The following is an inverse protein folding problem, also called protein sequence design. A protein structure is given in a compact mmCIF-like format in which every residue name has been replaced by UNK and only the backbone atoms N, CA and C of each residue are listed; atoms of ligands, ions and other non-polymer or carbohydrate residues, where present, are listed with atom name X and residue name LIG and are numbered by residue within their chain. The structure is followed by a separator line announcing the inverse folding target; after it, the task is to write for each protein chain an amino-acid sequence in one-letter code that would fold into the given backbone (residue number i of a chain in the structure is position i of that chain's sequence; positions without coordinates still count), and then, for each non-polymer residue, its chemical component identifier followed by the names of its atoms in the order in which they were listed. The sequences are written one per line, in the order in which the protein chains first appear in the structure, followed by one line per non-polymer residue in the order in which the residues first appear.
data_IF_632193592634
#
_entry.id   IF_632193592634
#
_cell.length_a   1.000
_cell.length_b   1.000
_cell.length_c   1.000
_cell.angle_alpha   90.00
_cell.angle_beta   90.00
_cell.angle_gamma   90.00
#
_symmetry.space_group_name_H-M   'P 1'
#
loop_
_entity.id
_entity.type
_entity.pdbx_description
1 polymer ?
#
# COMPACT_ATOMS: atom_id res chain seq x y z
N UNK A 1 -18.55 2.64 -24.11
CA UNK A 1 -17.23 3.16 -23.07
C UNK A 1 -18.01 3.75 -21.62
N UNK A 2 -17.07 3.04 -20.66
CA UNK A 2 -17.27 3.27 -18.87
C UNK A 2 -16.83 4.78 -19.22
N UNK A 3 -17.66 6.17 -18.15
CA UNK A 3 -17.66 6.70 -18.03
C UNK A 3 -16.41 6.97 -17.14
N UNK A 4 -15.29 7.67 -16.77
CA UNK A 4 -14.30 7.88 -15.71
C UNK A 4 -14.05 9.37 -15.77
N UNK A 5 -13.61 9.97 -14.53
CA UNK A 5 -13.18 11.32 -13.82
C UNK A 5 -11.97 10.77 -13.44
N UNK A 6 -10.65 11.40 -13.84
CA UNK A 6 -9.44 11.55 -13.14
C UNK A 6 -9.54 12.82 -12.30
N UNK A 7 -9.06 12.88 -11.29
CA UNK A 7 -9.59 13.50 -10.12
C UNK A 7 -8.02 14.04 -9.95
N UNK A 8 -7.66 15.52 -10.32
CA UNK A 8 -6.45 16.15 -9.98
C UNK A 8 -6.53 17.59 -10.30
N UNK A 9 -5.14 18.51 -9.83
CA UNK A 9 -5.06 19.86 -10.53
C UNK A 9 -5.57 20.71 -8.75
N UNK A 10 -5.99 21.67 -9.35
CA UNK A 10 -6.18 22.82 -7.89
C UNK A 10 -7.39 22.35 -7.01
N UNK A 11 -7.98 22.68 -5.79
CA UNK A 11 -8.61 22.74 -5.18
C UNK A 11 -10.25 23.08 -6.36
N UNK A 12 -10.30 24.00 -6.86
CA UNK A 12 -11.29 24.65 -7.58
C UNK A 12 -11.49 23.71 -8.73
N UNK A 13 -10.77 23.18 -9.48
CA UNK A 13 -10.98 22.39 -10.47
C UNK A 13 -11.88 21.01 -9.64
N UNK A 14 -10.98 20.15 -8.92
CA UNK A 14 -11.48 19.10 -8.16
C UNK A 14 -13.15 19.35 -7.92
N UNK A 15 -13.60 20.28 -7.68
CA UNK A 15 -15.05 21.10 -7.46
C UNK A 15 -15.48 20.78 -8.65
N UNK A 16 -14.86 21.10 -9.16
CA UNK A 16 -15.80 20.81 -10.84
C UNK A 16 -15.84 19.46 -11.27
N UNK A 17 -14.68 18.53 -10.85
CA UNK A 17 -14.86 17.53 -11.47
C UNK A 17 -16.11 16.72 -10.75
N UNK A 18 -16.05 17.08 -8.63
CA UNK A 18 -17.00 16.65 -8.30
C UNK A 18 -18.48 16.60 -8.20
N UNK A 19 -18.74 18.08 -9.02
CA UNK A 19 -19.82 18.69 -9.46
C UNK A 19 -20.20 17.35 -11.06
N UNK A 20 -19.57 17.59 -11.61
CA UNK A 20 -19.29 16.71 -12.79
C UNK A 20 -19.75 15.45 -12.43
N UNK A 21 -19.52 14.81 -11.53
CA UNK A 21 -20.01 13.22 -11.23
C UNK A 21 -21.10 13.14 -10.74
N UNK A 22 -21.58 13.69 -9.70
CA UNK A 22 -22.94 13.90 -8.83
C UNK A 22 -24.17 14.41 -10.27
N UNK A 23 -23.85 15.04 -10.88
CA UNK A 23 -24.86 14.85 -12.07
C UNK A 23 -24.89 14.20 -13.29
N UNK A 24 -24.05 13.22 -13.34
CA UNK A 24 -23.65 12.34 -14.39
C UNK A 24 -23.22 10.96 -14.62
N UNK A 25 -23.75 9.99 -14.89
CA UNK A 25 -23.82 8.64 -15.04
C UNK A 25 -22.12 8.30 -15.06
N UNK A 26 -21.21 8.54 -14.44
CA UNK A 26 -19.70 8.06 -14.08
C UNK A 26 -19.80 7.12 -13.59
N UNK A 27 -19.20 6.34 -14.19
CA UNK A 27 -18.67 4.83 -12.99
C UNK A 27 -17.35 5.18 -11.99
N UNK A 28 -16.47 5.77 -12.80
CA UNK A 28 -15.13 5.52 -11.97
C UNK A 28 -14.71 7.10 -11.72
N UNK A 29 -14.12 7.41 -10.32
CA UNK A 29 -13.59 8.12 -9.80
C UNK A 29 -11.76 7.60 -9.59
N UNK A 30 -11.70 8.56 -10.21
CA UNK A 30 -9.92 8.21 -10.26
C UNK A 30 -8.86 9.23 -9.56
N UNK A 31 -8.02 8.74 -8.38
CA UNK A 31 -7.02 9.42 -7.66
C UNK A 31 -6.06 8.58 -7.61
N UNK A 32 -4.88 10.23 -7.18
CA UNK A 32 -3.87 9.71 -6.63
C UNK A 32 -3.73 9.29 -4.73
N UNK A 33 -3.27 8.43 -4.44
CA UNK A 33 -3.56 8.15 -2.96
C UNK A 33 -3.42 9.73 -2.24
N UNK A 34 -2.29 10.81 -2.55
CA UNK A 34 -2.15 11.77 -2.60
C UNK A 34 -3.68 13.02 -2.13
N UNK A 35 -4.28 12.54 -3.43
CA UNK A 35 -5.43 13.48 -3.38
C UNK A 35 -6.39 13.21 -3.05
N UNK A 36 -6.75 12.05 -3.02
CA UNK A 36 -8.16 10.58 -2.10
C UNK A 36 -7.27 11.67 -0.53
N UNK A 37 -6.13 11.17 0.09
CA UNK A 37 -5.97 11.70 1.64
C UNK A 37 -6.80 13.14 1.76
N UNK A 38 -5.89 13.84 1.35
CA UNK A 38 -6.17 15.51 1.18
C UNK A 38 -7.64 15.78 0.96
N UNK A 39 -8.41 14.98 0.16
CA UNK A 39 -10.27 15.75 -0.17
C UNK A 39 -11.04 14.35 0.72
N UNK A 40 -10.49 13.51 1.58
CA UNK A 40 -11.22 12.45 1.83
C UNK A 40 -12.66 13.36 3.28
N UNK A 41 -12.13 14.05 3.72
CA UNK A 41 -13.50 14.57 4.29
C UNK A 41 -14.33 15.45 3.35
N UNK A 42 -13.86 16.07 2.25
CA UNK A 42 -14.42 16.56 1.87
C UNK A 42 -15.43 15.80 0.44
N UNK A 43 -15.07 14.91 0.14
CA UNK A 43 -15.63 13.41 -0.16
C UNK A 43 -17.26 12.97 0.61
N UNK A 44 -16.48 12.98 1.75
CA UNK A 44 -17.51 12.15 2.85
C UNK A 44 -18.70 13.51 2.94
N UNK A 45 -18.48 14.86 3.31
CA UNK A 45 -19.18 15.63 2.93
C UNK A 45 -20.37 16.40 1.97
N UNK A 46 -19.37 15.70 0.68
CA UNK A 46 -20.45 16.27 -0.26
C UNK A 46 -21.29 14.69 -0.50
N UNK A 47 -21.31 13.64 0.14
CA UNK A 47 -21.98 12.18 -0.13
C UNK A 47 -21.58 11.13 -0.94
N UNK A 48 -20.04 11.71 -1.73
CA UNK A 48 -19.42 10.48 -2.48
C UNK A 48 -19.16 9.46 -1.78
N UNK A 49 -18.33 9.36 -0.35
CA UNK A 49 -18.23 8.55 0.40
C UNK A 49 -19.38 8.90 1.72
N UNK A 50 -19.10 7.35 2.66
CA UNK A 50 -20.22 7.41 3.30
C UNK A 50 -21.77 7.44 3.19
N UNK A 51 -22.35 7.71 2.32
CA UNK A 51 -23.70 7.92 2.41
C UNK A 51 -24.49 6.72 2.12
N UNK A 52 -24.54 5.92 2.83
CA UNK A 52 -25.64 4.30 2.92
C UNK A 52 -25.15 3.77 1.57
N UNK A 53 -26.21 3.63 0.66
CA UNK A 53 -26.50 2.35 -0.37
C UNK A 53 -25.88 3.79 -1.71
N UNK A 54 -25.93 4.78 -1.24
CA UNK A 54 -25.95 5.93 -2.47
C UNK A 54 -24.12 6.11 -2.70
N UNK A 55 -23.53 5.97 -2.05
CA UNK A 55 -21.71 6.13 -2.03
C UNK A 55 -21.04 5.21 -2.81
N UNK A 56 -20.17 5.38 -3.52
CA UNK A 56 -18.92 4.51 -3.88
C UNK A 56 -18.59 2.99 -2.94
N UNK A 57 -19.77 2.08 -4.15
CA UNK A 57 -19.47 0.87 -3.46
C UNK A 57 -18.34 -0.11 -3.18
N UNK A 58 -17.09 0.78 -4.26
CA UNK A 58 -16.23 -0.17 -4.30
C UNK A 58 -14.80 0.93 -4.09
N UNK A 59 -14.01 0.39 -3.80
CA UNK A 59 -12.21 0.78 -3.57
C UNK A 59 -11.54 -0.06 -4.52
N UNK A 60 -10.67 0.50 -5.61
CA UNK A 60 -9.77 -0.20 -6.34
C UNK A 60 -8.34 0.37 -5.52
N UNK A 61 -7.45 -0.37 -5.50
CA UNK A 61 -6.43 0.11 -4.66
C UNK A 61 -4.89 -0.84 -5.46
N UNK A 62 -4.96 0.48 -6.54
CA UNK A 62 -3.37 -0.19 -7.17
C UNK A 62 -2.04 0.42 -6.44
N UNK A 63 -1.30 -1.02 -5.96
CA UNK A 63 0.19 -1.03 -5.16
C UNK A 63 -0.17 -0.64 -4.42
N UNK A 64 -1.11 -1.52 -3.52
CA UNK A 64 -2.45 -1.74 -1.59
C UNK A 64 -0.97 -1.61 -0.97
N UNK A 65 0.45 -1.84 -1.18
CA UNK A 65 1.41 -1.80 -0.26
C UNK A 65 1.98 -0.56 0.00
N UNK A 66 1.23 0.14 -0.54
CA UNK A 66 1.13 1.74 -0.23
C UNK A 66 0.64 2.23 1.11
N UNK A 67 -0.70 1.45 1.69
CA UNK A 67 -1.62 1.43 2.69
C UNK A 67 -1.00 0.14 3.95
N UNK A 68 0.44 0.08 3.93
CA UNK A 68 0.92 -1.10 5.02
C UNK A 68 0.76 -0.33 6.13
N UNK A 69 0.85 0.88 6.46
CA UNK A 69 1.24 1.31 7.78
C UNK A 69 0.28 2.16 8.36
N UNK A 70 -0.94 0.52 8.87
CA UNK A 70 -2.13 1.06 9.52
C UNK A 70 -2.22 2.96 10.28
N UNK A 71 -1.42 3.22 10.82
CA UNK A 71 -1.08 4.59 11.39
C UNK A 71 -0.92 5.57 10.42
N UNK A 72 -0.61 5.39 9.09
CA UNK A 72 -0.05 6.39 8.45
C UNK A 72 -2.04 6.84 8.43
N UNK A 73 -1.55 8.57 7.47
CA UNK A 73 -2.94 9.30 7.41
C UNK A 73 -3.36 9.16 6.23
N UNK A 74 -3.16 8.52 5.14
CA UNK A 74 -3.64 7.67 3.73
C UNK A 74 -4.43 6.36 4.25
N UNK A 75 -3.44 5.04 5.21
CA UNK A 75 -3.97 3.98 5.45
C UNK A 75 -5.82 4.42 6.66
N UNK A 76 -5.71 5.14 6.70
CA UNK A 76 -6.37 5.54 7.80
C UNK A 76 -7.56 6.15 7.01
N UNK A 77 -7.44 7.27 6.03
CA UNK A 77 -8.57 7.51 5.10
C UNK A 77 -9.17 6.57 4.01
N UNK A 78 -8.21 5.49 3.87
CA UNK A 78 -8.67 4.34 2.66
C UNK A 78 -9.82 3.56 3.68
N UNK A 79 -9.37 3.54 4.71
CA UNK A 79 -9.70 2.22 5.56
C UNK A 79 -11.33 2.74 6.12
N UNK A 80 -11.05 4.05 6.40
CA UNK A 80 -12.64 5.20 6.59
C UNK A 80 -13.73 5.12 5.70
N UNK A 81 -13.05 4.95 4.15
CA UNK A 81 -14.12 5.13 3.03
C UNK A 81 -14.95 3.96 3.24
N UNK A 82 -15.18 3.35 3.95
CA UNK A 82 -16.52 2.38 4.33
C UNK A 82 -17.01 1.73 3.37
N UNK A 83 -16.37 1.38 2.08
CA UNK A 83 -16.55 0.85 0.72
C UNK A 83 -17.47 -0.72 1.27
N UNK A 84 -18.28 -1.08 0.34
CA UNK A 84 -18.51 -2.21 0.64
C UNK A 84 -17.96 -3.26 -0.21
N UNK A 85 -16.72 -3.21 -1.22
CA UNK A 85 -15.95 -4.07 -1.56
C UNK A 85 -14.58 -3.43 -1.76
N UNK A 86 -13.71 -4.03 -1.42
CA UNK A 86 -12.45 -3.50 -1.56
C UNK A 86 -11.88 -4.77 -2.57
N UNK A 87 -10.41 -4.33 -3.78
CA UNK A 87 -9.68 -4.74 -4.49
C UNK A 87 -8.50 -4.09 -4.22
N UNK A 88 -7.77 -5.14 -3.97
CA UNK A 88 -5.98 -4.53 -3.67
C UNK A 88 -5.17 -5.53 -5.13
N UNK A 89 -4.50 -4.15 -5.79
CA UNK A 89 -3.66 -4.56 -6.93
C UNK A 89 -2.55 -4.70 -6.40
N UNK A 90 -1.45 -5.30 -6.64
CA UNK A 90 0.10 -5.43 -6.11
C UNK A 90 0.84 -6.25 -7.30
N UNK A 91 1.92 -5.81 -7.62
CA UNK A 91 3.35 -6.56 -8.21
C UNK A 91 4.09 -7.35 -7.23
N UNK A 92 4.55 -6.82 -5.93
CA UNK A 92 4.72 -7.67 -5.03
C UNK A 92 4.15 -7.71 -3.65
N UNK A 93 3.65 -8.87 -3.56
CA UNK A 93 2.39 -9.36 -2.57
C UNK A 93 3.08 -9.05 -0.99
N UNK A 94 4.81 -9.13 -1.23
CA UNK A 94 5.24 -9.30 0.15
C UNK A 94 6.27 -8.29 0.17
N UNK A 95 6.55 -6.95 0.49
CA UNK A 95 7.86 -6.02 0.30
C UNK A 95 8.77 -6.62 1.09
N UNK A 96 8.70 -6.39 2.37
CA UNK A 96 9.83 -6.62 3.37
C UNK A 96 9.35 -7.75 4.88
N UNK A 97 8.46 -7.64 5.16
CA UNK A 97 8.01 -8.49 6.48
C UNK A 97 6.55 -8.61 6.45
N UNK A 98 5.86 -10.53 7.59
CA UNK A 98 4.85 -10.58 7.38
C UNK A 98 4.00 -9.50 8.10
N UNK A 99 4.13 -8.51 8.87
CA UNK A 99 3.43 -7.51 9.22
C UNK A 99 2.89 -6.53 8.52
N UNK A 100 3.49 -6.43 7.66
CA UNK A 100 3.65 -5.28 6.26
C UNK A 100 1.76 -5.84 5.34
N UNK A 101 1.58 -7.12 5.84
CA UNK A 101 0.26 -7.54 5.29
C UNK A 101 -1.26 -7.43 6.17
N UNK A 102 -0.66 -6.66 7.16
CA UNK A 102 -1.73 -6.85 7.89
C UNK A 102 -2.92 -4.99 7.37
N UNK A 103 -2.15 -4.14 7.25
CA UNK A 103 -2.83 -2.76 6.32
C UNK A 103 -3.42 -3.19 5.61
N UNK A 104 -3.07 -4.01 4.13
CA UNK A 104 -3.79 -3.83 2.82
C UNK A 104 -4.73 -4.90 3.23
N UNK A 105 -4.84 -6.14 3.96
CA UNK A 105 -5.85 -7.10 4.55
C UNK A 105 -7.05 -6.52 5.08
N UNK A 106 -6.66 -5.56 6.01
CA UNK A 106 -7.89 -5.09 6.80
C UNK A 106 -8.40 -4.15 6.60
N UNK A 107 -8.37 -3.63 5.40
CA UNK A 107 -9.17 -2.81 4.39
C UNK A 107 -9.60 -3.99 3.06
N UNK A 108 -8.82 -4.87 2.49
CA UNK A 108 -9.80 -5.62 1.45
C UNK A 108 -10.48 -6.78 2.25
N UNK A 109 -10.45 -7.27 3.20
CA UNK A 109 -11.30 -8.38 3.90
C UNK A 109 -11.09 -8.03 5.75
N UNK A 110 -11.80 -6.67 6.04
CA UNK A 110 -11.66 -6.69 7.34
C UNK A 110 -11.88 -8.21 8.49
N UNK A 111 -11.49 -8.30 8.96
CA UNK A 111 -11.35 -9.44 10.53
C UNK A 111 -10.64 -10.41 10.36
N UNK A 112 -10.43 -10.73 8.82
CA UNK A 112 -9.04 -12.32 8.20
C UNK A 112 -8.55 -12.10 9.06
N UNK A 113 -7.52 -11.37 9.19
CA UNK A 113 -6.33 -11.45 10.50
C UNK A 113 -6.22 -10.98 11.31
N UNK A 114 -7.47 -11.03 12.10
CA UNK A 114 -8.07 -10.68 13.37
C UNK A 114 -8.75 -8.93 13.75
N UNK A 115 -9.19 -8.45 14.61
CA UNK A 115 -9.57 -7.49 15.09
C UNK A 115 -9.29 -5.94 15.47
N UNK A 116 -7.54 -6.58 15.41
CA UNK A 116 -6.86 -5.28 15.91
C UNK A 116 -4.89 -5.71 15.45
N UNK A 117 -4.17 -4.53 15.05
CA UNK A 117 -3.17 -4.86 14.32
C UNK A 117 -2.17 -5.38 16.19
N UNK A 118 -2.57 -5.17 16.79
CA UNK A 118 -2.02 -5.62 18.53
C UNK A 118 -2.28 -7.56 18.99
N UNK A 119 -3.40 -7.37 18.94
CA UNK A 119 -3.84 -8.92 18.38
C UNK A 119 -3.08 -9.48 17.40
N UNK A 120 -3.00 -9.37 16.01
CA UNK A 120 -2.20 -9.90 15.06
C UNK A 120 -0.95 -9.35 15.58
N UNK A 121 -0.25 -8.79 15.38
CA UNK A 121 0.92 -8.77 16.32
C UNK A 121 1.63 -9.82 17.16
N UNK A 122 0.96 -10.02 18.46
CA UNK A 122 1.01 -10.86 19.20
C UNK A 122 0.78 -12.39 18.76
N UNK A 123 0.04 -12.59 17.62
CA UNK A 123 -0.67 -14.02 16.71
C UNK A 123 0.64 -14.29 16.07
N UNK A 124 1.15 -13.69 15.43
CA UNK A 124 2.39 -13.83 14.40
C UNK A 124 3.81 -13.94 14.42
N UNK A 125 4.33 -12.38 15.55
CA UNK A 125 5.42 -12.08 15.82
C UNK A 125 5.64 -12.44 17.16
N UNK A 126 7.24 -12.78 17.12
CA UNK A 126 7.92 -13.00 18.88
C UNK A 126 8.54 -11.49 19.12
N UNK A 127 8.43 -11.25 19.88
CA UNK A 127 8.78 -10.03 20.33
C UNK A 127 10.24 -10.23 21.44
N UNK A 128 11.18 -9.63 21.51
CA UNK A 128 12.48 -9.58 22.06
C UNK A 128 12.96 -8.77 21.96
N UNK A 129 14.62 -8.72 22.79
CA UNK A 129 15.36 -7.92 23.12
C UNK A 129 15.28 -6.97 23.90
N UNK A 130 16.01 -5.60 23.94
CA UNK A 130 15.93 -4.63 25.33
C UNK A 130 14.73 -4.36 25.56
N UNK A 131 13.79 -4.64 26.65
CA UNK A 131 12.16 -4.53 27.02
C UNK A 131 11.49 -4.77 26.00
N UNK A 132 11.15 -5.97 25.03
CA UNK A 132 10.54 -6.47 24.27
C UNK A 132 10.19 -5.86 23.13
N UNK A 133 10.37 -4.89 22.39
CA UNK A 133 10.37 -4.08 21.65
C UNK A 133 10.45 -4.39 19.91
N UNK A 134 11.98 -5.26 19.89
CA UNK A 134 12.12 -5.66 18.77
C UNK A 134 11.37 -7.04 18.45
N UNK A 135 11.76 -7.59 17.30
CA UNK A 135 10.71 -7.99 16.58
C UNK A 135 12.08 -9.18 15.88
N UNK A 136 12.28 -10.39 17.28
CA UNK A 136 13.51 -11.40 16.99
C UNK A 136 12.90 -12.55 15.84
N UNK A 137 12.03 -12.84 15.76
CA UNK A 137 11.55 -13.96 14.86
C UNK A 137 9.76 -13.71 14.74
N UNK A 138 9.18 -14.95 14.06
CA UNK A 138 7.74 -15.10 13.33
C UNK A 138 7.47 -16.25 14.13
N UNK A 139 5.89 -16.20 14.20
CA UNK A 139 5.37 -17.65 14.53
C UNK A 139 3.81 -17.78 13.87
N UNK A 140 3.18 -18.60 13.65
CA UNK A 140 2.24 -19.04 13.11
C UNK A 140 2.32 -18.71 11.65
N UNK A 141 3.41 -18.74 10.75
CA UNK A 141 3.76 -18.06 9.23
C UNK A 141 2.69 -19.16 8.66
N UNK A 142 2.53 -20.22 8.66
CA UNK A 142 1.50 -21.20 7.36
C UNK A 142 0.08 -20.73 7.61
N UNK A 143 -0.08 -20.34 8.81
CA UNK A 143 -1.51 -19.78 9.36
C UNK A 143 -1.90 -18.71 8.47
N UNK A 144 -1.23 -17.54 8.77
CA UNK A 144 -1.07 -16.38 8.23
C UNK A 144 -1.29 -16.59 6.41
N UNK A 145 -0.14 -17.24 5.96
CA UNK A 145 -0.15 -17.73 4.35
C UNK A 145 -1.47 -17.51 3.91
N UNK A 146 -2.20 -19.21 4.62
CA UNK A 146 -3.05 -19.57 4.23
C UNK A 146 -4.17 -19.43 4.14
N UNK A 147 -4.54 -18.24 5.35
CA UNK A 147 -5.54 -17.02 5.34
C UNK A 147 -5.29 -16.29 4.45
N UNK A 148 -4.47 -15.21 3.99
CA UNK A 148 -3.57 -14.62 2.46
C UNK A 148 -4.51 -15.27 1.44
N UNK A 149 -3.79 -16.54 0.96
CA UNK A 149 -4.01 -16.93 0.19
C UNK A 149 -5.74 -17.58 -0.42
N UNK A 150 -6.36 -17.60 0.64
CA UNK A 150 -8.20 -17.69 1.00
C UNK A 150 -8.93 -16.51 0.12
N UNK A 151 -8.28 -15.35 0.29
CA UNK A 151 -8.54 -14.31 -0.35
C UNK A 151 -7.68 -13.43 -1.60
N UNK A 152 -6.71 -14.60 -1.95
CA UNK A 152 -5.75 -13.44 -3.04
C UNK A 152 -5.50 -14.28 -4.27
N UNK A 153 -5.58 -13.88 -5.16
CA UNK A 153 -5.40 -14.61 -6.76
C UNK A 153 -3.46 -14.38 -6.76
N UNK A 154 -2.47 -15.00 -6.86
CA UNK A 154 -1.42 -15.36 -7.32
C UNK A 154 -0.67 -15.70 -8.56
N UNK A 155 -0.23 -15.61 -9.76
CA UNK A 155 0.55 -15.97 -10.78
C UNK A 155 2.35 -15.60 -10.76
N UNK A 156 2.54 -16.58 -11.61
CA UNK A 156 4.17 -16.59 -11.60
C UNK A 156 4.14 -16.38 -13.12
N UNK A 157 4.83 -15.80 -13.57
CA UNK A 157 5.31 -15.45 -14.92
C UNK A 157 5.39 -16.73 -15.82
N UNK A 158 6.62 -17.67 -15.30
CA UNK A 158 6.01 -18.49 -15.95
C UNK A 158 4.88 -19.84 -15.80
N UNK A 159 4.26 -19.48 -15.03
CA UNK A 159 3.03 -20.24 -14.75
C UNK A 159 1.90 -19.97 -16.26
N UNK A 160 2.45 -18.72 -16.66
CA UNK A 160 1.19 -18.24 -17.81
C UNK A 160 1.84 -17.82 -19.12
N UNK A 161 3.25 -17.33 -19.01
CA UNK A 161 4.38 -16.77 -19.95
C UNK A 161 5.56 -17.93 -19.95
N UNK A 162 5.85 -17.77 -21.63
CA UNK A 162 6.91 -18.49 -22.29
C UNK A 162 7.72 -17.89 -22.36
N UNK A 163 8.73 -17.00 -21.53
CA UNK A 163 9.29 -16.04 -21.84
C UNK A 163 10.76 -17.05 -22.03
N UNK A 164 12.03 -16.48 -22.34
CA UNK A 164 13.40 -17.09 -22.23
C UNK A 164 13.88 -16.44 -21.06
N UNK A 165 14.94 -17.44 -20.54
CA UNK A 165 15.76 -16.87 -19.15
C UNK A 165 16.22 -15.96 -19.19
N UNK A 166 16.67 -14.91 -17.88
CA UNK A 166 17.13 -13.70 -17.81
C UNK A 166 18.51 -13.60 -17.48
N UNK A 167 19.13 -13.05 -18.44
CA UNK A 167 20.45 -13.10 -17.78
C UNK A 167 20.69 -11.20 -17.24
N UNK A 168 21.79 -11.56 -16.47
CA UNK A 168 22.35 -10.97 -15.18
C UNK A 168 23.61 -10.99 -15.37
N UNK A 169 24.04 -9.04 -15.86
CA UNK A 169 25.42 -8.97 -15.80
C UNK A 169 25.55 -8.18 -14.72
N UNK A 170 26.64 -8.34 -13.86
CA UNK A 170 27.41 -7.74 -12.64
C UNK A 170 28.28 -6.66 -13.34
N UNK A 171 28.44 -5.40 -13.48
CA UNK A 171 29.26 -4.55 -14.21
C UNK A 171 30.21 -3.97 -13.05
N UNK A 172 31.19 -4.03 -12.46
CA UNK A 172 31.85 -3.49 -11.38
C UNK A 172 32.29 -2.41 -11.96
N UNK A 173 31.90 -1.22 -11.11
CA UNK A 173 31.99 -0.20 -11.54
C UNK A 173 33.59 0.60 -10.46
N UNK A 174 34.65 0.79 -11.09
CA UNK A 174 36.14 1.21 -10.01
C UNK A 174 35.48 3.09 -9.38
N UNK A 175 36.25 3.52 -8.83
CA UNK A 175 35.50 4.75 -8.43
C UNK A 175 37.29 5.41 -9.09
N UNK A 176 36.67 6.04 -10.41
CA UNK A 176 38.88 5.96 -11.03
C UNK A 176 38.17 7.41 -11.15
N UNK A 177 37.63 8.30 -10.51
CA UNK A 177 38.22 10.01 -10.50
C UNK A 177 38.52 10.15 -8.94
N UNK A 178 39.99 10.75 -8.97
CA UNK A 178 40.18 10.44 -7.70
C UNK A 178 39.54 11.42 -6.54
N UNK A 179 38.57 12.28 -6.84
CA UNK A 179 37.92 12.88 -6.48
C UNK A 179 37.06 12.48 -5.69
N UNK A 180 36.17 11.56 -6.08
CA UNK A 180 34.80 10.78 -5.99
C UNK A 180 35.74 9.84 -4.61
N UNK A 181 37.14 9.44 -5.20
CA UNK A 181 38.08 8.26 -3.79
C UNK A 181 38.07 9.23 -2.92
N UNK A 182 38.39 10.66 -2.89
CA UNK A 182 39.01 11.26 -1.85
C UNK A 182 37.74 11.77 -0.81
N UNK A 183 36.45 12.08 -1.58
CA UNK A 183 35.01 12.40 -0.95
C UNK A 183 34.74 11.28 -0.15
N UNK A 184 35.22 10.24 -1.02
CA UNK A 184 34.42 8.43 -0.04
C UNK A 184 35.34 8.30 1.32
N UNK A 185 36.52 8.13 1.08
CA UNK A 185 37.40 7.97 2.49
C UNK A 185 37.22 9.19 3.47
N UNK A 186 37.29 10.73 2.96
CA UNK A 186 37.11 12.07 4.05
C UNK A 186 35.77 11.55 4.69
N UNK A 187 34.54 11.21 4.47
CA UNK A 187 33.37 10.60 4.90
C UNK A 187 33.70 9.45 5.66
N UNK A 188 34.15 8.30 5.09
CA UNK A 188 34.42 7.02 5.81
C UNK A 188 35.14 7.24 7.27
N UNK A 189 36.34 8.31 7.33
CA UNK A 189 37.10 8.53 8.41
C UNK A 189 36.01 9.18 9.33
N UNK A 190 35.12 10.46 8.87
CA UNK A 190 34.02 10.72 9.83
C UNK A 190 33.19 9.77 10.42
N UNK A 191 32.75 9.04 9.75
CA UNK A 191 31.88 8.00 10.33
C UNK A 191 32.40 6.96 11.62
N UNK A 192 33.90 6.66 11.33
CA UNK A 192 34.24 5.91 12.40
C UNK A 192 34.83 7.05 13.16
N UNK A 193 34.85 7.90 13.24
CA UNK A 193 35.27 9.43 14.35
C UNK A 193 34.36 9.13 15.68
N UNK A 194 32.59 8.73 15.32
CA UNK A 194 31.46 8.94 16.10
C UNK A 194 31.40 7.23 16.65
#
# INVERSE_FOLDING_TARGET
DEKSLVVDGTPNKRDRIYKQYLKRDILFLIFSYETFRVDFEKLKEIGILNNGNEGVGMIILDEIQKVKNVRAQISKAVKNAQVRFGIGLTGTPVYNRPEDIFGPMHIISPGLLGSNYWRFMDRYLVKGGYGDHQIVSYQNLEELKSKVESVSIRRLKEEILNLPEKTYEDLLCEMIDPKQKEAYESMREELFAW
#
